data_IF_772837786204
#
_entry.id   IF_772837786204
#
_cell.length_a   1.000
_cell.length_b   1.000
_cell.length_c   1.000
_cell.angle_alpha   90.00
_cell.angle_beta   90.00
_cell.angle_gamma   90.00
#
_symmetry.space_group_name_H-M   'P 1'
#
loop_
_entity.id
_entity.type
_entity.pdbx_description
1 polymer ?
#
# COMPACT_ATOMS: atom_id res chain seq x y z
N UNK A 1 -22.30 -9.43 9.77
CA UNK A 1 -20.99 -9.09 10.33
C UNK A 1 -20.46 -8.29 9.11
N UNK A 2 -19.84 -6.96 9.40
CA UNK A 2 -19.17 -5.99 8.22
C UNK A 2 -17.92 -5.62 8.59
N UNK A 3 -17.22 -5.19 7.68
CA UNK A 3 -16.03 -5.01 7.92
C UNK A 3 -15.31 -3.73 6.91
N UNK A 4 -14.36 -3.37 7.65
CA UNK A 4 -14.02 -1.97 6.75
C UNK A 4 -12.40 -1.81 6.84
N UNK A 5 -11.57 -1.73 5.67
CA UNK A 5 -10.28 -1.94 5.37
C UNK A 5 -10.11 -0.17 4.77
N UNK A 6 -9.46 0.53 5.91
CA UNK A 6 -8.94 1.34 5.49
C UNK A 6 -7.07 1.34 5.10
N UNK A 7 -6.96 1.11 3.87
CA UNK A 7 -5.27 0.84 3.32
C UNK A 7 -4.44 2.03 2.83
N UNK A 8 -3.65 2.61 3.24
CA UNK A 8 -2.76 4.02 2.87
C UNK A 8 -1.93 3.46 1.76
N UNK A 9 -1.22 3.91 1.16
CA UNK A 9 0.23 3.63 0.40
C UNK A 9 1.14 4.47 1.04
N UNK A 10 2.11 3.94 1.03
CA UNK A 10 3.51 4.57 1.76
C UNK A 10 3.23 5.44 2.97
N UNK A 11 2.63 5.29 4.15
CA UNK A 11 2.32 5.54 5.56
C UNK A 11 3.78 5.36 6.72
N UNK A 12 4.07 6.02 6.43
CA UNK A 12 5.59 5.71 7.28
C UNK A 12 4.99 5.88 8.80
N UNK A 13 5.33 4.92 9.94
CA UNK A 13 4.21 4.80 11.19
C UNK A 13 5.48 5.68 11.71
N UNK A 14 6.94 6.40 11.61
CA UNK A 14 7.26 7.10 12.52
C UNK A 14 6.66 8.77 12.71
N UNK A 15 5.90 9.08 11.58
CA UNK A 15 5.26 10.27 11.35
C UNK A 15 3.76 10.06 12.02
N UNK A 16 3.73 9.40 12.76
CA UNK A 16 2.19 9.01 13.44
C UNK A 16 2.91 9.06 15.35
N UNK A 17 2.27 9.97 16.03
CA UNK A 17 2.01 10.45 16.91
C UNK A 17 2.26 9.11 18.15
N UNK A 18 1.09 8.39 17.76
CA UNK A 18 0.63 7.23 18.63
C UNK A 18 1.77 5.92 18.66
N UNK A 19 2.67 5.88 17.68
CA UNK A 19 3.86 5.31 17.24
C UNK A 19 5.28 5.84 17.66
N UNK A 20 5.06 7.38 17.57
CA UNK A 20 6.40 7.94 17.75
C UNK A 20 6.25 9.16 18.55
N UNK A 21 6.31 9.22 19.63
CA UNK A 21 5.83 10.41 20.95
C UNK A 21 6.69 11.98 20.63
N UNK A 22 8.19 11.60 19.53
CA UNK A 22 8.91 12.85 18.93
C UNK A 22 8.16 13.25 17.93
N UNK A 23 7.16 12.62 16.88
CA UNK A 23 6.07 12.69 15.47
C UNK A 23 5.91 14.31 15.97
N UNK A 24 6.10 15.15 15.63
CA UNK A 24 5.67 16.36 15.40
C UNK A 24 4.25 16.82 14.05
N UNK A 25 3.47 15.78 13.50
CA UNK A 25 2.43 15.10 12.81
C UNK A 25 1.32 15.72 13.45
N UNK A 26 0.74 16.37 12.96
CA UNK A 26 -0.82 16.67 13.34
C UNK A 26 -1.89 15.75 13.05
N UNK A 27 -1.95 14.66 13.55
CA UNK A 27 -2.97 13.35 13.77
C UNK A 27 -3.72 12.84 14.71
N UNK A 28 -4.47 13.41 15.57
CA UNK A 28 -5.27 13.45 16.56
C UNK A 28 -6.35 12.09 16.27
N UNK A 29 -6.74 11.90 14.40
CA UNK A 29 -7.35 10.73 14.44
C UNK A 29 -6.93 9.18 14.25
N UNK A 30 -5.47 9.72 14.00
CA UNK A 30 -4.65 8.35 14.36
C UNK A 30 -4.48 7.98 15.57
N UNK A 31 -4.27 9.00 16.77
CA UNK A 31 -4.56 8.92 18.30
C UNK A 31 -5.98 8.26 18.44
N UNK A 32 -7.00 8.96 18.26
CA UNK A 32 -8.46 8.53 18.62
C UNK A 32 -8.39 7.33 18.06
N UNK A 33 -7.98 6.47 16.88
CA UNK A 33 -8.03 4.83 16.57
C UNK A 33 -7.30 4.08 17.38
N UNK A 34 -6.11 4.55 17.88
CA UNK A 34 -5.70 3.70 18.64
C UNK A 34 -6.14 3.49 20.00
N UNK A 35 -6.56 4.78 20.30
CA UNK A 35 -7.48 4.45 21.62
C UNK A 35 -8.72 3.47 21.67
N UNK A 36 -9.43 3.42 20.59
CA UNK A 36 -10.55 2.25 20.00
C UNK A 36 -10.02 0.97 19.60
N UNK A 37 -8.73 0.87 19.13
CA UNK A 37 -8.51 -0.40 18.74
C UNK A 37 -7.29 -0.93 19.01
N UNK A 38 -7.04 -2.51 18.92
CA UNK A 38 -5.64 -2.43 19.20
C UNK A 38 -4.60 -2.34 18.16
N UNK A 39 -3.50 -1.49 18.68
CA UNK A 39 -2.38 -1.33 17.84
C UNK A 39 -0.83 -2.42 17.70
N UNK A 40 -0.78 -2.75 16.80
CA UNK A 40 0.07 -3.34 16.81
C UNK A 40 1.20 -3.08 16.52
N UNK A 41 2.57 -2.96 17.29
CA UNK A 41 3.71 -2.85 17.49
C UNK A 41 4.65 -3.66 16.44
N UNK A 42 4.56 -4.27 16.19
CA UNK A 42 5.56 -5.16 14.94
C UNK A 42 4.59 -5.63 14.43
N UNK A 43 4.23 -4.90 13.38
CA UNK A 43 3.71 -4.97 11.80
C UNK A 43 5.06 -4.74 10.86
N UNK A 44 4.69 -5.91 9.69
CA UNK A 44 5.76 -6.04 9.13
C UNK A 44 5.22 -5.87 7.64
N UNK A 45 6.01 -5.18 6.74
CA UNK A 45 5.94 -5.69 5.09
C UNK A 45 6.38 -7.42 5.05
N UNK A 46 5.70 -8.01 3.69
CA UNK A 46 5.95 -8.99 3.08
C UNK A 46 6.64 -8.72 1.90
N UNK A 47 5.70 -8.63 1.04
CA UNK A 47 6.67 -8.49 -0.72
C UNK A 47 6.38 -6.90 -0.82
N UNK A 48 7.15 -6.43 -1.35
CA UNK A 48 7.59 -4.94 -1.92
C UNK A 48 7.32 -4.82 -2.88
N UNK A 49 6.99 -3.31 -3.64
CA UNK A 49 6.31 -2.29 -2.86
C UNK A 49 5.08 -2.75 -3.38
N UNK A 50 4.07 -1.68 -3.47
CA UNK A 50 2.67 -1.29 -3.72
C UNK A 50 1.79 -2.63 -4.25
N UNK A 51 2.40 -3.05 -5.82
CA UNK A 51 1.73 -4.48 -6.28
C UNK A 51 1.72 -5.56 -5.96
N UNK A 52 2.91 -6.13 -5.15
CA UNK A 52 3.03 -6.95 -4.71
C UNK A 52 3.19 -6.78 -3.20
N UNK A 53 2.85 -6.21 -2.87
CA UNK A 53 1.87 -6.36 -1.13
C UNK A 53 0.40 -6.31 -1.07
N UNK A 54 -0.47 -5.34 -2.45
CA UNK A 54 -1.47 -6.07 -2.62
C UNK A 54 -1.97 -7.42 -3.00
N UNK A 55 -0.82 -7.98 -3.51
CA UNK A 55 -1.05 -9.46 -4.09
C UNK A 55 -1.01 -10.26 -2.89
N UNK A 56 -0.21 -10.06 -1.72
CA UNK A 56 -0.32 -10.44 -0.65
C UNK A 56 -1.67 -10.67 0.32
N UNK A 57 -1.71 -9.23 0.06
CA UNK A 57 -3.29 -9.11 0.73
C UNK A 57 -4.20 -9.58 0.40
N UNK A 58 -4.29 -10.15 -1.02
CA UNK A 58 -5.15 -11.06 -1.51
C UNK A 58 -5.28 -12.10 -1.35
N UNK A 59 -4.12 -12.69 -1.64
CA UNK A 59 -3.80 -14.42 -1.10
C UNK A 59 -3.44 -14.80 -0.27
N UNK A 60 -3.04 -13.93 0.60
CA UNK A 60 -1.75 -15.14 2.03
C UNK A 60 -0.72 -15.37 1.87
N UNK A 61 -0.28 -14.70 0.60
CA UNK A 61 1.32 -15.66 0.35
C UNK A 61 2.05 -14.86 -0.17
N UNK A 62 3.52 -15.08 0.00
CA UNK A 62 4.90 -13.95 -0.16
C UNK A 62 4.59 -14.02 -1.71
N UNK A 63 4.71 -12.79 -2.44
CA UNK A 63 4.62 -12.44 -4.18
C UNK A 63 6.60 -12.80 -4.41
N UNK A 64 7.26 -12.29 -3.70
CA UNK A 64 8.15 -11.42 -3.86
C UNK A 64 9.60 -13.05 -4.40
N UNK A 65 9.00 -14.19 -3.98
CA UNK A 65 9.67 -15.31 -4.12
C UNK A 65 9.90 -15.88 -5.47
N UNK A 66 8.37 -15.88 -6.06
CA UNK A 66 8.09 -16.32 -7.30
C UNK A 66 7.96 -15.30 -8.48
N UNK A 67 7.40 -14.59 -8.41
CA UNK A 67 7.06 -13.30 -8.92
C UNK A 67 7.44 -11.49 -8.91
N UNK A 68 7.77 -11.05 -9.98
CA UNK A 68 7.81 -9.83 -10.32
C UNK A 68 6.42 -8.74 -9.78
N UNK A 69 6.24 -7.54 -9.65
CA UNK A 69 5.03 -6.87 -10.27
C UNK A 69 4.02 -7.19 -11.13
N UNK A 70 3.29 -7.97 -11.30
CA UNK A 70 2.15 -8.45 -12.26
C UNK A 70 0.82 -8.82 -11.56
N UNK A 71 0.35 -9.00 -12.54
CA UNK A 71 -1.33 -9.89 -12.49
C UNK A 71 -1.56 -10.28 -10.90
N UNK A 72 -2.97 -11.15 -10.48
CA UNK A 72 -2.79 -12.14 -9.98
C UNK A 72 -2.92 -13.33 -10.79
N UNK A 73 -2.75 -14.77 -10.35
CA UNK A 73 -2.64 -15.91 -11.60
C UNK A 73 -3.99 -15.82 -11.52
N UNK A 74 -4.18 -17.63 -12.21
CA UNK A 74 -5.08 -18.63 -12.61
C UNK A 74 -5.29 -19.10 -11.24
N UNK A 75 -4.58 -19.42 -10.47
CA UNK A 75 -4.16 -20.59 -9.18
C UNK A 75 -4.11 -19.79 -7.75
N UNK A 76 -4.44 -18.06 -7.99
CA UNK A 76 -4.10 -17.25 -6.97
C UNK A 76 -5.90 -17.41 -6.43
N UNK A 77 -5.48 -17.98 -5.16
CA UNK A 77 -6.99 -17.57 -4.39
C UNK A 77 -7.09 -16.18 -3.92
N UNK A 78 -8.49 -15.66 -4.35
CA UNK A 78 -8.42 -14.31 -4.11
C UNK A 78 -8.81 -14.06 -2.82
N UNK A 79 -8.96 -13.07 -1.49
CA UNK A 79 -9.65 -12.52 -0.58
C UNK A 79 -11.10 -12.79 -0.93
N UNK A 80 -11.42 -11.10 -2.08
CA UNK A 80 -12.78 -10.53 -1.77
C UNK A 80 -13.60 -11.71 -2.82
N UNK A 81 -12.57 -12.12 -3.06
CA UNK A 81 -13.39 -13.11 -4.41
C UNK A 81 -14.25 -14.62 -3.21
N UNK A 82 -13.17 -14.90 -2.58
CA UNK A 82 -13.30 -16.08 -1.73
C UNK A 82 -14.41 -15.38 -0.64
N UNK A 83 -15.19 -14.44 -0.46
CA UNK A 83 -15.74 -13.76 0.80
C UNK A 83 -17.15 -13.55 -0.27
N UNK A 84 -17.02 -13.33 -1.66
CA UNK A 84 -17.88 -13.26 -2.17
C UNK A 84 -18.70 -14.51 -2.81
N UNK A 85 -18.02 -15.62 -2.73
CA UNK A 85 -18.48 -17.01 -2.71
C UNK A 85 -19.35 -17.74 -1.57
N UNK A 86 -18.86 -16.91 -0.67
CA UNK A 86 -19.76 -17.26 0.54
C UNK A 86 -20.91 -15.57 1.07
N UNK A 87 -21.23 -15.59 -0.02
CA UNK A 87 -22.34 -14.30 -0.10
C UNK A 87 -22.24 -13.07 0.85
N UNK A 88 -21.00 -12.79 0.74
CA UNK A 88 -20.05 -11.11 1.81
C UNK A 88 -20.48 -10.76 0.25
N UNK A 89 -20.99 -9.38 0.57
CA UNK A 89 -20.97 -8.28 -0.56
C UNK A 89 -19.63 -7.33 -0.55
N UNK A 90 -18.71 -7.42 -1.77
CA UNK A 90 -17.03 -6.45 -1.36
C UNK A 90 -17.51 -5.82 -2.19
N UNK A 91 -16.99 -4.89 -1.68
CA UNK A 91 -16.92 -3.59 -2.28
C UNK A 91 -15.35 -2.46 -1.84
N UNK A 92 -14.33 -2.11 -3.58
CA UNK A 92 -13.46 -1.70 -3.68
C UNK A 92 -13.60 0.10 -3.68
N UNK A 93 -13.43 0.72 -3.15
CA UNK A 93 -12.80 2.00 -3.67
C UNK A 93 -11.24 2.28 -3.47
N UNK A 94 -11.01 2.88 -4.69
CA UNK A 94 -9.42 3.40 -4.70
C UNK A 94 -8.55 4.43 -5.78
N UNK A 95 -8.14 4.91 -5.39
CA UNK A 95 -7.59 5.99 -6.34
C UNK A 95 -5.71 5.24 -7.23
N UNK A 96 -5.90 4.05 -6.84
CA UNK A 96 -4.63 3.78 -6.93
C UNK A 96 -4.53 3.57 -8.77
N UNK A 97 -3.51 4.56 -9.04
CA UNK A 97 -3.52 3.88 -10.86
C UNK A 97 -3.04 2.77 -11.42
N UNK A 98 -2.37 2.03 -10.74
CA UNK A 98 -2.28 0.30 -11.52
C UNK A 98 -3.38 -0.91 -11.53
N UNK A 99 -4.35 -0.26 -11.13
CA UNK A 99 -5.26 -0.81 -11.56
C UNK A 99 -5.77 -1.01 -12.77
N UNK A 100 -5.24 0.26 -13.29
CA UNK A 100 -5.76 0.30 -14.81
C UNK A 100 -4.22 0.18 -15.46
N UNK A 101 -3.39 -0.56 -15.37
CA UNK A 101 -2.25 -1.12 -16.04
C UNK A 101 -2.46 -2.46 -16.48
N UNK A 102 -1.55 -2.91 -17.83
CA UNK A 102 -1.96 -4.20 -17.95
C UNK A 102 -1.99 -5.56 -17.00
N UNK A 103 -1.03 -5.44 -15.68
CA UNK A 103 -0.70 -6.28 -15.21
C UNK A 103 -1.44 -6.16 -13.48
N UNK A 104 -1.93 -4.94 -13.45
CA UNK A 104 -3.35 -4.35 -12.21
C UNK A 104 -4.90 -5.02 -12.90
N UNK A 105 -5.17 -5.26 -14.10
CA UNK A 105 -6.82 -5.04 -14.14
C UNK A 105 -7.19 -6.30 -13.97
N UNK A 106 -6.73 -6.87 -13.55
CA UNK A 106 -7.66 -8.32 -12.77
C UNK A 106 -7.68 -8.32 -11.45
N UNK A 107 -7.15 -7.30 -10.34
CA UNK A 107 -7.52 -7.31 -8.82
C UNK A 107 -8.54 -7.07 -8.84
N UNK A 108 -9.62 -5.40 -9.38
CA UNK A 108 -10.56 -4.96 -8.76
C UNK A 108 -11.63 -6.15 -9.25
N UNK A 109 -11.82 -6.09 -10.22
CA UNK A 109 -12.96 -7.30 -10.32
C UNK A 109 -12.81 -8.40 -9.76
N UNK A 110 -12.06 -8.72 -8.58
CA UNK A 110 -12.44 -9.70 -7.81
C UNK A 110 -13.55 -9.29 -7.03
N UNK A 111 -13.69 -8.09 -6.46
CA UNK A 111 -14.71 -7.60 -5.93
C UNK A 111 -16.06 -7.73 -6.70
N UNK A 112 -17.56 -7.76 -6.28
CA UNK A 112 -18.23 -7.51 -6.79
C UNK A 112 -18.73 -6.30 -7.44
N UNK A 113 -18.39 -5.56 -6.67
CA UNK A 113 -18.12 -3.64 -7.36
C UNK A 113 -17.10 -2.91 -6.99
N UNK A 114 -17.12 -1.99 -7.51
CA UNK A 114 -16.20 -1.09 -7.38
C UNK A 114 -15.96 -0.11 -8.05
N UNK A 115 -15.00 1.17 -7.46
CA UNK A 115 -15.11 3.01 -7.63
C UNK A 115 -13.68 2.69 -7.91
N UNK A 116 -12.69 3.37 -8.92
CA UNK A 116 -11.76 3.87 -9.43
C UNK A 116 -11.61 5.25 -9.57
N UNK A 117 -10.63 6.22 -8.21
CA UNK A 117 -10.91 7.50 -8.61
C UNK A 117 -9.28 7.84 -9.61
N UNK A 118 -9.45 8.48 -10.30
CA UNK A 118 -8.32 8.68 -11.23
C UNK A 118 -7.14 10.08 -10.85
N UNK A 119 -6.03 10.48 -11.24
CA UNK A 119 -5.46 11.62 -11.13
C UNK A 119 -4.20 11.79 -10.68
N UNK A 120 -4.10 10.62 -9.47
CA UNK A 120 -2.56 10.41 -8.44
C UNK A 120 -1.75 10.25 -9.38
N UNK A 121 -0.76 10.65 -8.81
CA UNK A 121 0.73 10.39 -9.38
C UNK A 121 0.75 10.92 -11.07
N UNK A 122 1.79 9.81 -11.68
CA UNK A 122 1.67 10.12 -13.11
C UNK A 122 0.68 9.45 -13.97
N UNK A 123 -0.91 9.52 -13.21
CA UNK A 123 -1.60 8.76 -14.20
C UNK A 123 -1.96 9.09 -15.13
N UNK A 124 -2.05 8.60 -16.26
CA UNK A 124 -2.60 8.83 -17.67
C UNK A 124 -4.34 9.15 -17.97
N UNK A 125 -4.54 10.33 -16.98
CA UNK A 125 -5.80 10.46 -16.77
C UNK A 125 -6.42 11.47 -17.67
N UNK A 126 -5.48 12.87 -17.65
CA UNK A 126 -5.77 13.72 -18.46
C UNK A 126 -5.25 14.01 -19.91
N UNK A 127 -5.95 14.59 -21.13
CA UNK A 127 -4.79 14.25 -22.62
C UNK A 127 -4.51 15.77 -22.49
N UNK A 128 -3.45 16.15 -22.39
CA UNK A 128 -3.00 17.74 -23.02
C UNK A 128 -1.39 17.07 -24.34
N UNK A 129 -1.85 17.72 -25.17
CA UNK A 129 -0.70 17.76 -26.38
C UNK A 129 0.42 18.77 -25.85
N UNK A 130 -0.04 19.67 -25.71
CA UNK A 130 0.87 21.31 -25.06
C UNK A 130 1.28 20.38 -23.47
N UNK A 131 3.04 20.56 -23.34
CA UNK A 131 2.83 20.44 -22.27
C UNK A 131 2.44 21.70 -21.23
N UNK A 132 2.72 20.71 -19.91
CA UNK A 132 1.70 21.70 -18.78
C UNK A 132 2.69 22.74 -18.10
N UNK A 133 2.13 24.01 -17.52
CA UNK A 133 2.44 24.95 -17.27
C UNK A 133 2.96 24.73 -16.10
N UNK A 134 4.17 24.57 -15.73
CA UNK A 134 5.37 24.46 -14.35
C UNK A 134 5.53 25.62 -14.04
N UNK A 135 5.51 25.97 -12.73
CA UNK A 135 5.71 27.10 -11.84
C UNK A 135 7.28 27.18 -11.82
N UNK A 136 7.98 28.55 -12.31
CA UNK A 136 9.68 28.71 -12.00
C UNK A 136 10.20 28.33 -10.62
N UNK A 137 9.00 28.35 -9.65
CA UNK A 137 9.41 27.66 -8.26
C UNK A 137 9.92 26.43 -8.03
N UNK A 138 9.00 25.99 -8.70
CA UNK A 138 9.79 24.65 -8.78
C UNK A 138 10.91 23.77 -9.28
N UNK A 139 11.11 22.93 -8.26
CA UNK A 139 12.73 22.27 -8.41
C UNK A 139 12.35 20.69 -9.96
N UNK A 140 12.51 20.78 -10.72
CA UNK A 140 12.44 19.88 -11.50
C UNK A 140 13.29 19.05 -11.46
N UNK A 141 13.32 17.93 -11.57
CA UNK A 141 14.18 16.44 -11.14
C UNK A 141 14.83 16.33 -12.14
N UNK A 142 16.36 16.06 -12.14
CA UNK A 142 17.37 16.00 -13.57
C UNK A 142 17.18 14.70 -14.13
N UNK A 143 16.17 13.79 -13.61
CA UNK A 143 16.18 12.22 -14.44
C UNK A 143 14.68 12.34 -14.69
N UNK A 144 14.07 13.46 -14.79
CA UNK A 144 12.66 13.60 -15.09
C UNK A 144 12.77 15.16 -16.40
N UNK A 145 13.69 15.66 -16.92
CA UNK A 145 14.19 16.23 -17.77
C UNK A 145 14.12 16.48 -19.07
N UNK A 146 13.82 14.59 -19.13
CA UNK A 146 13.90 14.01 -20.71
C UNK A 146 13.28 13.19 -21.08
N UNK A 147 11.97 12.91 -20.33
CA UNK A 147 11.18 11.80 -20.54
C UNK A 147 10.00 12.17 -21.21
N UNK A 148 9.79 12.93 -21.77
CA UNK A 148 8.90 12.87 -22.99
C UNK A 148 7.91 13.43 -22.78
N UNK A 149 6.75 13.18 -24.04
CA UNK A 149 5.14 13.42 -23.98
C UNK A 149 4.37 12.13 -22.70
N UNK A 150 5.77 11.24 -22.69
CA UNK A 150 5.31 9.92 -21.78
C UNK A 150 5.57 10.04 -20.31
N UNK A 151 6.33 10.93 -20.08
CA UNK A 151 6.47 10.90 -18.71
C UNK A 151 5.32 10.74 -17.37
N UNK A 152 5.98 10.29 -16.42
CA UNK A 152 5.10 10.49 -15.17
C UNK A 152 4.82 11.45 -14.95
N UNK A 153 6.03 12.59 -14.43
CA UNK A 153 6.02 13.68 -13.99
C UNK A 153 4.83 14.38 -14.91
N UNK A 154 5.23 14.52 -16.34
CA UNK A 154 4.32 15.20 -17.12
C UNK A 154 2.92 14.92 -17.01
N UNK A 155 2.28 14.03 -16.93
CA UNK A 155 1.20 13.55 -16.47
C UNK A 155 0.84 14.31 -15.17
N UNK A 156 1.44 13.83 -13.95
CA UNK A 156 1.59 14.52 -12.63
C UNK A 156 1.05 15.97 -13.01
N UNK A 157 1.63 17.08 -13.81
CA UNK A 157 1.51 18.30 -13.96
C UNK A 157 0.49 18.58 -14.63
N UNK A 158 -0.33 17.69 -15.72
CA UNK A 158 -1.08 17.89 -16.36
C UNK A 158 -2.43 17.73 -15.38
N UNK A 159 -2.32 16.64 -14.47
CA UNK A 159 -3.16 16.18 -13.57
C UNK A 159 -3.31 17.16 -12.93
N UNK A 160 -2.75 17.73 -12.44
CA UNK A 160 -2.80 19.04 -10.91
C UNK A 160 -3.72 19.90 -11.77
N UNK A 161 -3.19 20.15 -12.63
CA UNK A 161 -4.33 21.46 -13.16
C UNK A 161 -5.91 21.35 -13.26
N UNK A 162 -6.04 20.48 -13.23
CA UNK A 162 -7.56 19.89 -12.70
C UNK A 162 -7.84 19.86 -11.33
N UNK A 163 -6.54 19.28 -10.22
CA UNK A 163 -6.90 19.02 -8.94
C UNK A 163 -6.66 20.43 -8.45
N UNK A 164 -7.46 20.91 -7.81
CA UNK A 164 -7.17 22.89 -7.76
C UNK A 164 -7.89 22.83 -6.23
N UNK A 165 -8.87 22.43 -6.13
CA UNK A 165 -9.59 22.50 -4.98
C UNK A 165 -9.71 20.58 -3.60
N UNK A 166 -9.83 20.62 -2.54
CA UNK A 166 -9.57 19.53 -1.63
C UNK A 166 -10.72 18.55 -2.16
N UNK A 167 -11.55 19.49 -2.92
CA UNK A 167 -12.94 18.24 -3.27
C UNK A 167 -12.21 17.33 -4.53
N UNK A 168 -11.44 18.04 -5.56
CA UNK A 168 -10.55 17.64 -6.79
C UNK A 168 -9.78 16.43 -6.47
N UNK A 169 -8.99 16.22 -4.69
CA UNK A 169 -8.14 15.25 -4.77
C UNK A 169 -8.80 13.91 -4.63
N UNK A 170 -7.74 12.95 -5.30
CA UNK A 170 -8.37 11.55 -5.38
C UNK A 170 -8.75 11.09 -4.10
N UNK A 171 -7.63 10.98 -3.02
CA UNK A 171 -8.12 10.85 -1.53
C UNK A 171 -9.66 11.26 -1.41
N UNK A 172 -9.80 12.98 -1.33
CA UNK A 172 -11.28 13.32 -0.47
C UNK A 172 -11.75 11.90 -1.41
N UNK A 173 -11.80 12.22 -2.99
CA UNK A 173 -13.21 11.93 -3.49
C UNK A 173 -12.86 9.99 -2.80
N UNK A 174 -12.27 9.31 -3.27
CA UNK A 174 -11.81 7.84 -2.12
C UNK A 174 -12.86 7.68 -1.02
N UNK A 175 -12.61 9.07 -0.24
CA UNK A 175 -13.41 8.70 1.17
C UNK A 175 -14.90 9.47 1.46
N UNK A 176 -14.79 10.59 -0.01
CA UNK A 176 -16.69 10.57 -0.32
C UNK A 176 -17.27 9.41 -0.67
N UNK A 177 -16.56 8.68 -1.54
CA UNK A 177 -17.38 7.21 -1.57
C UNK A 177 -17.32 6.77 -0.48
N UNK A 178 -16.75 6.09 0.12
CA UNK A 178 -16.13 5.84 1.58
C UNK A 178 -17.69 5.98 2.23
N UNK A 179 -17.84 7.33 2.92
CA UNK A 179 -18.80 7.94 3.21
C UNK A 179 -20.00 7.39 2.68
N UNK A 180 -20.40 7.73 1.53
CA UNK A 180 -21.70 7.41 0.96
C UNK A 180 -21.82 6.28 1.38
N UNK A 181 -20.96 5.00 1.00
CA UNK A 181 -21.28 3.81 1.01
C UNK A 181 -21.85 3.51 2.53
N UNK A 182 -20.81 3.57 3.63
CA UNK A 182 -21.37 3.70 5.07
C UNK A 182 -22.82 4.03 5.37
N UNK A 183 -22.71 5.08 5.03
CA UNK A 183 -24.39 5.93 4.86
C UNK A 183 -25.23 5.51 4.71
N UNK A 184 -24.68 5.22 2.92
CA UNK A 184 -26.13 3.89 2.84
C UNK A 184 -25.98 2.47 3.06
N UNK A 185 -25.20 1.84 3.78
CA UNK A 185 -25.00 0.39 4.16
C UNK A 185 -25.03 0.35 5.49
N UNK A 186 -24.68 1.16 6.62
CA UNK A 186 -24.20 1.01 7.63
C UNK A 186 -25.66 -0.15 8.65
N UNK A 187 -27.20 -0.12 8.59
CA UNK A 187 -27.95 -0.84 8.27
C UNK A 187 -28.09 -2.43 7.84
N UNK A 188 -27.37 -2.17 6.78
CA UNK A 188 -27.04 -3.88 6.42
C UNK A 188 -26.29 -5.09 6.91
N UNK A 189 -25.85 -6.34 6.11
CA UNK A 189 -25.20 -6.89 7.08
C UNK A 189 -24.58 -7.50 5.86
N UNK A 190 -23.45 -8.47 6.52
CA UNK A 190 -22.57 -9.19 5.44
C UNK A 190 -22.02 -8.58 4.41
N UNK A 191 -21.29 -7.45 4.47
CA UNK A 191 -20.01 -6.81 3.71
C UNK A 191 -18.91 -6.47 4.17
N UNK A 192 -17.98 -6.44 3.07
CA UNK A 192 -16.68 -6.08 3.20
C UNK A 192 -16.58 -4.35 2.69
N UNK A 193 -16.00 -3.16 2.60
CA UNK A 193 -15.69 -2.16 2.17
C UNK A 193 -14.23 -2.55 2.20
N UNK A 194 -13.19 -1.88 0.95
CA UNK A 194 -11.71 -1.83 0.81
C UNK A 194 -12.33 -0.38 0.34
N UNK A 195 -11.76 0.59 1.40
CA UNK A 195 -11.23 1.92 1.10
C UNK A 195 -9.80 2.09 0.96
N UNK A 196 -9.06 2.33 -0.17
CA UNK A 196 -7.68 2.23 -0.67
C UNK A 196 -7.46 3.76 -0.75
N UNK A 197 -6.21 4.55 -0.51
CA UNK A 197 -6.21 6.33 -0.87
C UNK A 197 -4.43 5.42 -1.36
N UNK A 198 -3.75 6.10 -2.32
CA UNK A 198 -2.37 6.17 -2.49
C UNK A 198 -1.53 7.18 -1.94
N UNK A 199 -2.47 8.38 -1.02
CA UNK A 199 -1.60 9.09 -0.24
C UNK A 199 -1.46 8.48 1.16
N UNK A 200 -0.19 8.47 1.98
CA UNK A 200 0.30 9.34 1.26
C UNK A 200 1.84 9.44 0.60
N UNK A 201 1.02 8.59 -0.43
CA UNK A 201 2.66 8.25 -1.53
C UNK A 201 3.21 9.41 -2.00
N UNK A 202 4.35 9.65 -2.78
CA UNK A 202 5.00 10.46 -3.48
C UNK A 202 4.20 10.59 -4.72
N UNK A 203 4.16 11.76 -5.56
CA UNK A 203 4.48 13.59 -5.01
C UNK A 203 3.82 13.59 -3.73
N UNK A 204 4.19 14.88 -2.85
CA UNK A 204 3.55 14.45 -1.99
C UNK A 204 2.60 16.04 -2.09
N UNK A 205 1.96 16.46 -2.86
CA UNK A 205 1.02 16.97 -3.69
C UNK A 205 -0.23 17.05 -2.59
N UNK A 206 -0.59 18.23 -1.87
CA UNK A 206 -1.51 18.65 -0.80
C UNK A 206 -1.88 19.71 -0.68
N UNK A 207 -3.13 20.01 -0.32
CA UNK A 207 -4.18 21.16 -0.08
C UNK A 207 -3.50 22.32 0.68
N UNK A 208 -3.28 23.43 0.25
CA UNK A 208 -2.44 24.94 0.71
C UNK A 208 -2.66 24.79 2.50
N UNK A 209 -4.09 24.44 2.79
CA UNK A 209 -4.45 24.56 4.42
C UNK A 209 -3.91 23.53 5.51
N UNK A 210 -3.27 22.70 4.42
CA UNK A 210 -2.81 21.60 5.29
C UNK A 210 -1.27 22.11 5.55
N UNK A 211 -0.04 22.34 4.38
CA UNK A 211 0.75 22.76 4.81
C UNK A 211 0.78 23.90 5.48
N UNK A 212 0.16 25.04 5.81
CA UNK A 212 -0.22 26.17 6.47
C UNK A 212 0.12 25.61 8.04
N UNK A 213 -0.44 24.80 8.62
CA UNK A 213 0.04 23.82 9.80
C UNK A 213 0.88 23.98 10.28
N UNK A 214 2.19 23.58 8.97
CA UNK A 214 3.55 23.51 8.91
C UNK A 214 4.51 24.56 8.84
N UNK A 215 4.18 25.53 9.39
CA UNK A 215 5.01 27.21 8.96
C UNK A 215 6.65 27.16 8.79
N UNK A 216 7.36 27.22 7.82
CA UNK A 216 8.81 27.31 7.62
C UNK A 216 8.98 28.50 6.87
N UNK A 217 10.45 28.58 6.80
CA UNK A 217 11.11 29.97 6.60
C UNK A 217 11.74 29.47 5.50
N UNK A 218 11.25 28.65 4.40
CA UNK A 218 12.52 28.17 3.19
C UNK A 218 12.06 29.21 2.17
N UNK A 219 12.96 29.31 1.24
CA UNK A 219 12.60 30.16 0.43
C UNK A 219 13.61 29.64 -0.85
N UNK A 220 13.86 28.59 -1.01
CA UNK A 220 14.22 27.83 -1.80
C UNK A 220 13.02 27.22 -3.28
N UNK A 221 13.22 26.71 -3.76
CA UNK A 221 12.85 26.06 -5.11
C UNK A 221 11.72 24.81 -4.11
N UNK A 222 9.87 25.08 -4.30
CA UNK A 222 9.32 24.16 -4.42
C UNK A 222 9.85 22.55 -4.73
N UNK A 223 10.24 21.32 -3.99
CA UNK A 223 10.10 20.10 -4.49
C UNK A 223 9.26 18.74 -3.86
N UNK A 224 8.31 18.10 -4.18
CA UNK A 224 7.65 17.20 -3.63
C UNK A 224 7.81 15.59 -3.82
N UNK A 225 8.24 15.63 -4.73
CA UNK A 225 8.81 14.23 -5.87
C UNK A 225 10.05 14.00 -5.61
N UNK A 226 10.52 13.23 -4.03
CA UNK A 226 11.82 13.12 -4.11
C UNK A 226 12.05 11.35 -4.69
N UNK A 227 13.43 10.90 -5.22
CA UNK A 227 13.60 9.63 -5.29
C UNK A 227 15.31 9.80 -5.43
N UNK A 228 15.52 8.39 -4.98
CA UNK A 228 17.07 7.79 -5.04
C UNK A 228 17.64 8.20 -3.81
N UNK A 229 18.73 8.67 -4.28
CA UNK A 229 19.80 9.28 -3.15
C UNK A 229 19.71 10.74 -2.73
N UNK A 230 19.52 10.99 -1.81
CA UNK A 230 19.15 12.03 -1.15
C UNK A 230 20.76 13.49 -0.85
N UNK A 231 20.78 13.97 -2.07
CA UNK A 231 21.67 15.13 -2.17
C UNK A 231 21.00 16.43 -2.18
N UNK A 232 20.10 16.88 -0.96
CA UNK A 232 19.28 17.44 -0.98
C UNK A 232 20.22 18.40 0.09
N UNK A 233 20.08 19.70 0.37
CA UNK A 233 20.59 20.69 1.48
C UNK A 233 19.82 20.04 2.83
N UNK A 234 19.92 20.42 3.98
CA UNK A 234 18.97 20.24 5.22
C UNK A 234 17.49 20.82 5.06
N UNK A 235 17.75 22.27 4.28
CA UNK A 235 16.25 23.10 4.47
C UNK A 235 15.60 22.30 3.27
N UNK A 236 16.23 21.88 2.25
CA UNK A 236 15.41 20.95 1.60
C UNK A 236 14.68 19.95 1.81
N UNK A 237 15.83 19.03 2.11
CA UNK A 237 15.11 18.04 3.01
C UNK A 237 13.85 18.26 3.99
N UNK A 238 14.45 18.99 4.99
CA UNK A 238 13.31 19.72 5.71
C UNK A 238 11.63 20.18 5.41
N UNK A 239 11.98 20.61 3.61
CA UNK A 239 10.76 21.10 3.21
C UNK A 239 10.15 19.29 2.73
N UNK A 240 10.43 19.37 2.25
CA UNK A 240 10.27 17.34 1.24
C UNK A 240 9.26 17.03 2.60
N UNK A 241 10.08 16.94 3.92
CA UNK A 241 9.30 16.40 5.18
C UNK A 241 7.96 16.60 5.30
N UNK A 242 8.01 18.20 5.37
CA UNK A 242 7.00 19.29 5.26
C UNK A 242 5.62 18.70 4.58
N UNK A 243 6.32 18.57 3.51
CA UNK A 243 5.12 18.07 2.24
C UNK A 243 4.22 16.99 3.11
N UNK A 244 5.33 16.15 3.36
CA UNK A 244 5.17 14.33 3.80
C UNK A 244 4.05 14.67 4.89
N UNK A 245 4.26 15.38 6.07
CA UNK A 245 3.63 15.94 7.40
C UNK A 245 2.26 16.13 6.88
N UNK A 246 2.32 16.95 6.19
CA UNK A 246 0.97 17.64 5.55
C UNK A 246 -0.07 17.01 4.70
N UNK A 247 0.84 15.50 4.26
CA UNK A 247 -0.28 15.01 3.63
C UNK A 247 -0.74 13.99 4.40
N UNK A 248 0.26 13.77 5.07
CA UNK A 248 -0.44 12.72 6.56
C UNK A 248 -1.47 13.10 7.39
N UNK A 249 -1.09 14.41 7.86
CA UNK A 249 -2.22 15.27 8.75
C UNK A 249 -3.86 15.00 7.57
N UNK A 250 -3.71 15.16 5.88
CA UNK A 250 -4.96 14.67 5.24
C UNK A 250 -5.46 13.83 5.15
N UNK A 251 -4.67 12.41 5.34
CA UNK A 251 -5.13 11.24 5.70
C UNK A 251 -5.87 11.28 7.12
N UNK A 252 -4.99 11.71 7.98
CA UNK A 252 -5.83 12.05 9.00
C UNK A 252 -7.11 12.58 9.69
N UNK A 253 -7.06 13.31 8.48
CA UNK A 253 -8.45 14.20 8.48
C UNK A 253 -9.78 13.51 8.07
N UNK A 254 -9.22 12.46 6.31
CA UNK A 254 -10.13 12.17 6.25
C UNK A 254 -10.57 10.38 7.14
N UNK A 255 -9.71 9.97 7.78
CA UNK A 255 -9.81 9.16 8.26
C UNK A 255 -10.84 9.16 9.83
N UNK A 256 -10.73 10.19 10.25
CA UNK A 256 -11.84 11.04 10.84
C UNK A 256 -13.18 11.02 10.63
N UNK A 257 -13.21 10.93 9.62
CA UNK A 257 -14.69 10.76 8.80
C UNK A 257 -15.23 9.69 8.94
N UNK A 258 -14.15 8.61 9.23
CA UNK A 258 -14.75 7.45 8.99
C UNK A 258 -14.89 6.88 10.31
N UNK A 259 -14.41 7.62 10.92
CA UNK A 259 -14.56 7.23 12.83
C UNK A 259 -15.42 7.73 13.13
N UNK A 260 -16.02 8.78 12.58
CA UNK A 260 -17.25 10.17 13.00
C UNK A 260 -18.13 9.15 12.42
N UNK A 261 -18.37 8.21 11.16
CA UNK A 261 -19.99 7.40 10.95
C UNK A 261 -19.77 6.09 11.69
N UNK A 262 -18.81 5.70 12.07
CA UNK A 262 -18.66 4.05 12.83
C UNK A 262 -19.42 4.71 14.31
N UNK A 263 -19.16 6.27 14.97
CA UNK A 263 -19.88 6.39 16.62
C UNK A 263 -21.29 6.60 15.94
N UNK A 264 -21.79 7.15 14.88
CA UNK A 264 -22.88 8.15 14.31
C UNK A 264 -23.86 6.91 14.36
N UNK A 265 -23.25 5.62 13.89
CA UNK A 265 -23.96 4.38 13.08
C UNK A 265 -23.91 3.66 14.59
N UNK A 266 -23.33 3.30 15.62
CA UNK A 266 -22.76 2.41 16.28
C UNK A 266 -22.24 1.19 15.62
N UNK A 267 -21.37 1.55 14.84
CA UNK A 267 -21.45 0.43 13.90
C UNK A 267 -19.57 -0.58 14.22
N UNK A 268 -19.23 0.02 16.02
CA UNK A 268 -18.10 -0.44 16.61
C UNK A 268 -18.53 -1.67 17.17
N UNK A 269 -20.12 -2.03 17.57
CA UNK A 269 -20.69 -3.10 18.08
C UNK A 269 -20.35 -4.31 17.22
N UNK A 270 -20.69 -4.48 15.71
CA UNK A 270 -20.76 -5.34 14.77
C UNK A 270 -19.87 -5.32 12.96
N UNK A 271 -19.25 -3.88 13.11
CA UNK A 271 -18.14 -3.78 12.13
C UNK A 271 -16.51 -3.65 12.46
N UNK A 272 -15.65 -4.93 11.95
CA UNK A 272 -14.52 -5.35 12.05
C UNK A 272 -13.88 -3.26 11.26
N UNK A 273 -12.76 -3.32 11.60
CA UNK A 273 -12.16 -1.81 11.30
C UNK A 273 -10.76 -2.05 11.41
N UNK A 274 -9.70 -2.54 10.22
CA UNK A 274 -8.93 -2.92 9.81
C UNK A 274 -7.84 -1.51 9.53
N UNK A 275 -6.62 -0.96 9.77
CA UNK A 275 -6.31 0.52 9.03
C UNK A 275 -5.16 0.45 9.25
N UNK A 276 -4.02 0.33 8.04
CA UNK A 276 -2.67 0.25 7.61
C UNK A 276 -2.41 0.55 6.19
N UNK A 277 -0.71 0.23 6.02
CA UNK A 277 -0.29 0.51 4.89
C UNK A 277 0.60 -0.57 4.43
N UNK A 278 0.47 -0.66 2.72
CA UNK A 278 1.58 -1.69 2.46
C UNK A 278 2.92 -1.83 2.76
N UNK A 279 3.36 -0.25 3.01
CA UNK A 279 4.81 0.07 3.24
C UNK A 279 4.87 1.44 3.72
N UNK A 280 5.94 1.74 4.43
CA UNK A 280 6.56 2.96 4.59
C UNK A 280 7.77 4.20 3.32
N UNK A 281 8.30 4.48 3.59
CA UNK A 281 9.30 5.03 2.36
C UNK A 281 10.31 5.75 3.89
N UNK A 282 11.66 6.01 3.21
CA UNK A 282 12.54 6.87 3.43
C UNK A 282 12.62 8.44 3.20
N UNK A 283 12.55 9.14 3.87
CA UNK A 283 12.40 10.34 4.24
C UNK A 283 13.66 11.30 3.85
N UNK A 284 14.82 10.84 3.54
CA UNK A 284 16.02 11.11 3.27
C UNK A 284 16.79 10.46 4.18
N UNK A 285 16.73 9.33 5.29
CA UNK A 285 16.90 8.39 6.71
C UNK A 285 17.94 8.04 5.43
N UNK A 286 18.99 7.39 5.97
CA UNK A 286 20.23 6.42 5.28
C UNK A 286 20.49 7.13 3.91
N UNK A 287 20.21 8.48 3.81
CA UNK A 287 20.84 8.74 2.68
C UNK A 287 20.22 8.67 1.14
N UNK A 288 18.74 8.03 1.27
CA UNK A 288 17.64 7.85 0.34
C UNK A 288 16.02 8.12 0.59
N UNK A 289 15.75 8.52 -0.57
CA UNK A 289 14.36 9.09 -0.91
C UNK A 289 13.76 7.89 -1.73
N UNK A 290 12.97 7.45 -0.67
CA UNK A 290 12.04 6.22 -1.87
C UNK A 290 11.94 4.80 -0.80
N UNK A 291 11.39 3.78 -1.62
CA UNK A 291 11.12 2.43 -1.26
C UNK A 291 11.64 1.40 -1.83
N UNK A 292 12.32 2.00 -3.21
CA UNK A 292 12.68 0.55 -4.32
C UNK A 292 13.98 0.02 -4.65
N UNK A 293 14.92 0.88 -4.22
CA UNK A 293 16.27 1.00 -5.08
C UNK A 293 17.77 0.58 -3.50
N UNK A 294 17.12 0.53 -2.30
CA UNK A 294 17.75 0.84 -1.39
C UNK A 294 17.54 -0.43 0.05
N UNK A 295 18.37 -0.75 0.33
CA UNK A 295 18.01 -2.13 1.80
C UNK A 295 16.59 -1.67 2.21
N UNK A 296 15.96 -2.49 2.32
CA UNK A 296 14.57 -2.44 3.21
C UNK A 296 15.17 -2.53 4.77
N UNK A 297 15.00 -1.09 4.61
CA UNK A 297 15.04 -0.43 6.25
C UNK A 297 14.02 -0.31 7.06
N UNK A 298 13.86 0.08 8.71
CA UNK A 298 12.66 -0.03 9.34
C UNK A 298 11.32 0.93 8.79
N UNK A 299 12.14 2.02 8.20
CA UNK A 299 11.15 3.36 7.81
C UNK A 299 10.71 2.70 6.56
N UNK A 300 10.57 1.66 5.91
CA UNK A 300 10.02 0.86 4.87
C UNK A 300 9.27 -0.40 5.51
N UNK A 301 10.29 -0.81 6.15
CA UNK A 301 9.59 -2.90 6.48
C UNK A 301 8.43 -2.07 7.79
N UNK A 302 8.71 -1.48 8.38
CA UNK A 302 8.37 -1.84 9.87
C UNK A 302 6.88 -0.72 9.20
N UNK A 303 5.64 -0.96 9.61
CA UNK A 303 4.23 -0.14 9.14
C UNK A 303 3.36 -0.26 10.59
N UNK A 304 2.65 0.82 10.46
CA UNK A 304 1.42 0.80 11.45
C UNK A 304 0.70 -0.12 11.27
N UNK A 305 -0.67 -0.87 12.16
CA UNK A 305 -1.79 -1.30 12.30
C UNK A 305 -2.21 -1.34 12.91
N UNK A 306 -3.63 -1.10 13.02
CA UNK A 306 -4.61 -1.01 13.88
C UNK A 306 -5.78 -2.02 13.54
N UNK A 307 -6.31 -2.64 14.25
CA UNK A 307 -7.62 -3.27 14.18
C UNK A 307 -8.47 -3.59 15.18
N UNK A 308 -9.95 -3.25 15.24
CA UNK A 308 -10.96 -3.30 15.93
C UNK A 308 -11.51 -4.31 15.18
N UNK A 309 -11.88 -5.21 16.49
CA UNK A 309 -12.99 -6.92 16.15
C UNK A 309 -13.92 -6.29 17.06
N UNK A 310 -15.00 -6.20 16.66
CA UNK A 310 -16.13 -6.30 17.67
C UNK A 310 -16.40 -7.46 18.09
N UNK A 311 -15.76 -8.83 17.75
CA UNK A 311 -15.92 -10.36 18.42
C UNK A 311 -15.68 -10.02 19.92
N UNK A 312 -14.37 -9.44 20.30
CA UNK A 312 -13.31 -9.23 20.90
C UNK A 312 -13.74 -7.58 22.00
N UNK A 313 -14.21 -6.76 21.47
CA UNK A 313 -14.24 -5.37 21.84
C UNK A 313 -12.75 -5.03 22.77
N UNK A 314 -11.82 -5.15 22.27
CA UNK A 314 -10.60 -4.87 22.74
C UNK A 314 -10.13 -3.57 22.36
N UNK A 315 -9.85 -2.55 23.07
CA UNK A 315 -9.46 -1.02 22.84
C UNK A 315 -8.18 -0.76 23.62
N UNK A 316 -7.68 0.18 23.30
CA UNK A 316 -6.49 0.91 23.30
C UNK A 316 -5.40 0.03 24.18
N UNK A 317 -5.22 -1.02 23.62
CA UNK A 317 -3.91 -2.08 23.80
C UNK A 317 -2.81 -2.33 22.53
N UNK A 318 -1.83 -2.30 23.10
CA UNK A 318 -0.72 -2.49 22.20
C UNK A 318 -0.31 -4.31 22.18
N UNK A 319 0.18 -4.66 21.01
CA UNK A 319 0.60 -5.87 20.62
C UNK A 319 1.78 -5.91 19.97
N UNK A 320 2.81 -6.78 20.81
CA UNK A 320 4.82 -6.85 20.26
C UNK A 320 4.44 -8.42 19.37
N UNK A 321 3.69 -9.03 19.26
CA UNK A 321 3.86 -10.61 18.22
C UNK A 321 3.90 -9.81 16.71
N UNK A 322 4.47 -10.07 16.17
CA UNK A 322 4.80 -10.41 14.59
C UNK A 322 3.59 -10.79 13.73
N UNK A 323 3.24 -10.00 13.35
CA UNK A 323 2.11 -9.68 12.45
C UNK A 323 2.74 -8.87 10.47
N UNK A 324 2.00 -9.46 10.02
CA UNK A 324 1.92 -8.94 8.14
C UNK A 324 1.01 -8.91 7.73
N UNK A 325 1.23 -8.20 6.55
CA UNK A 325 -0.09 -7.95 6.05
C UNK A 325 -0.88 -9.10 5.23
N UNK A 326 0.22 -10.06 4.92
CA UNK A 326 -0.33 -11.91 4.54
C UNK A 326 -1.64 -11.74 5.87
N UNK A 327 -1.50 -11.57 6.85
CA UNK A 327 -2.17 -12.53 8.03
C UNK A 327 -3.74 -11.16 7.72
N UNK A 328 -4.27 -10.36 7.33
CA UNK A 328 -5.14 -9.66 6.97
C UNK A 328 -6.43 -10.79 6.04
N UNK A 329 -6.03 -11.20 5.36
CA UNK A 329 -6.77 -12.47 4.46
C UNK A 329 -7.35 -13.40 5.13
N UNK A 330 -6.34 -14.18 5.86
CA UNK A 330 -6.99 -15.47 7.03
C UNK A 330 -8.05 -14.44 8.13
N UNK A 331 -7.62 -14.08 8.75
CA UNK A 331 -8.23 -13.24 9.54
C UNK A 331 -9.11 -12.66 9.12
N UNK A 332 -9.63 -11.62 7.91
CA UNK A 332 -10.90 -11.49 6.91
C UNK A 332 -11.83 -13.10 6.84
N UNK A 333 -11.42 -13.89 6.43
CA UNK A 333 -11.68 -15.10 5.98
C UNK A 333 -12.34 -15.84 7.32
N UNK A 334 -11.70 -15.99 8.16
CA UNK A 334 -12.00 -16.22 9.38
C UNK A 334 -13.40 -15.35 9.91
N UNK A 335 -12.67 -13.92 9.72
CA UNK A 335 -14.23 -13.34 10.65
C UNK A 335 -15.24 -13.63 10.05
N UNK A 336 -15.38 -13.59 8.44
CA UNK A 336 -16.64 -14.01 7.81
C UNK A 336 -17.13 -15.48 8.06
N UNK A 337 -16.26 -16.46 8.55
CA UNK A 337 -16.51 -17.79 8.48
C UNK A 337 -16.19 -18.59 7.41
N UNK A 338 -15.44 -17.95 6.22
CA UNK A 338 -14.97 -18.50 4.92
C UNK A 338 -13.56 -19.44 5.51
N UNK A 339 -13.96 -20.31 4.58
CA UNK A 339 -12.55 -21.42 4.69
C UNK A 339 -11.12 -20.58 4.17
N UNK A 340 -10.39 -20.83 4.75
CA UNK A 340 -8.97 -20.56 4.68
C UNK A 340 -8.35 -21.57 3.51
N UNK A 341 -7.86 -21.14 2.15
CA UNK A 341 -7.43 -21.87 1.46
C UNK A 341 -6.00 -22.93 2.13
N UNK A 342 -5.48 -24.01 2.04
CA UNK A 342 -3.86 -24.74 2.41
C UNK A 342 -2.81 -23.94 1.64
N UNK A 343 -2.76 -23.22 0.75
CA UNK A 343 -1.98 -22.82 0.39
C UNK A 343 -1.53 -20.94 1.17
N UNK A 344 -2.26 -20.91 1.68
CA UNK A 344 -2.13 -19.26 2.56
C UNK A 344 -0.89 -19.73 3.50
N UNK A 345 0.25 -18.45 3.65
CA UNK A 345 1.06 -18.65 4.35
C UNK A 345 0.69 -17.68 5.73
N UNK A 346 0.00 -16.63 5.60
CA UNK A 346 -0.69 -16.04 6.42
C UNK A 346 -1.05 -16.70 7.82
N UNK A 347 -1.50 -16.22 8.79
CA UNK A 347 -1.89 -16.64 9.75
C UNK A 347 -3.01 -15.92 10.48
N UNK A 348 -4.85 -16.36 10.97
CA UNK A 348 -5.46 -15.41 11.57
C UNK A 348 -4.45 -14.72 12.75
N UNK A 349 -5.25 -13.36 13.21
CA UNK A 349 -4.78 -12.55 14.02
C UNK A 349 -5.63 -12.75 15.61
N UNK A 350 -6.33 -13.22 15.78
CA UNK A 350 -7.25 -13.72 16.38
C UNK A 350 -6.18 -14.02 17.80
N UNK A 351 -5.96 -14.96 18.01
CA UNK A 351 -4.93 -15.35 19.19
C UNK A 351 -4.19 -14.27 19.59
N UNK A 352 -3.95 -13.20 18.59
CA UNK A 352 -2.38 -11.83 18.82
C UNK A 352 -3.83 -11.17 19.68
N UNK A 353 -4.88 -10.76 18.94
CA UNK A 353 -5.70 -9.82 19.31
C UNK A 353 -6.02 -9.92 20.64
N UNK A 354 -6.23 -11.42 21.19
CA UNK A 354 -7.16 -11.71 22.78
C UNK A 354 -5.94 -12.06 23.44
N UNK A 355 -4.91 -12.07 23.18
CA UNK A 355 -3.68 -12.33 23.87
C UNK A 355 -2.64 -12.09 23.80
N UNK A 356 -2.17 -11.51 22.80
CA UNK A 356 -0.82 -11.40 22.10
C UNK A 356 0.13 -12.45 22.03
N UNK A 357 -0.81 -13.84 21.72
CA UNK A 357 -0.14 -14.86 21.79
C UNK A 357 0.54 -15.10 20.16
N UNK A 358 1.76 -15.19 19.92
CA UNK A 358 2.98 -15.26 18.70
C UNK A 358 2.38 -15.96 17.96
N UNK A 359 1.89 -16.01 16.76
CA UNK A 359 1.79 -17.13 16.20
C UNK A 359 3.59 -16.96 15.22
N UNK A 360 4.22 -16.59 14.90
CA UNK A 360 5.49 -16.24 14.45
C UNK A 360 6.72 -15.67 15.26
N UNK A 361 8.09 -16.53 15.25
CA UNK A 361 8.88 -15.82 15.53
C UNK A 361 9.94 -15.25 14.68
N UNK A 362 9.15 -14.60 13.51
CA UNK A 362 10.13 -14.13 12.63
C UNK A 362 9.64 -13.36 11.64
N UNK A 363 9.08 -12.09 11.00
CA UNK A 363 9.06 -12.06 9.77
C UNK A 363 10.11 -11.59 8.76
N UNK A 364 9.61 -12.49 7.13
CA UNK A 364 10.55 -12.52 6.16
C UNK A 364 9.54 -11.54 5.13
N UNK A 365 10.66 -10.76 4.78
CA UNK A 365 10.16 -9.55 3.54
C UNK A 365 11.28 -8.96 2.44
N UNK A 366 10.76 -8.40 0.99
CA UNK A 366 11.86 -7.74 0.10
C UNK A 366 11.14 -7.78 -0.75
N UNK A 367 11.72 -7.78 -1.62
CA UNK A 367 11.70 -7.11 -3.28
C UNK A 367 12.34 -8.28 -4.44
N UNK A 368 11.46 -8.50 -5.30
CA UNK A 368 11.42 -9.95 -6.33
C UNK A 368 12.69 -8.89 -7.20
N UNK A 369 13.82 -10.06 -7.16
CA UNK A 369 15.21 -10.00 -7.60
C UNK A 369 15.98 -9.36 -6.69
N UNK A 370 15.53 -8.90 -5.60
CA UNK A 370 16.57 -7.70 -4.50
C UNK A 370 16.58 -8.81 -3.36
N UNK A 371 17.03 -7.47 -2.12
CA UNK A 371 17.40 -8.39 -0.77
C UNK A 371 16.37 -8.93 -0.68
N UNK A 372 16.56 -9.76 0.01
CA UNK A 372 15.77 -10.76 0.95
C UNK A 372 15.69 -10.61 2.81
N UNK A 373 15.26 -10.24 3.27
CA UNK A 373 15.27 -9.90 4.76
C UNK A 373 14.48 -10.66 5.97
N UNK A 374 14.89 -11.11 7.34
CA UNK A 374 14.39 -11.61 8.05
C UNK A 374 14.79 -10.63 9.49
N UNK A 375 13.58 -10.65 10.15
CA UNK A 375 13.61 -9.65 11.14
C UNK A 375 12.78 -10.72 12.14
N UNK A 376 13.41 -10.72 13.74
CA UNK A 376 12.71 -11.09 15.04
C UNK A 376 12.41 -9.79 15.87
N UNK A 377 12.33 -8.58 15.53
CA UNK A 377 11.89 -7.58 15.84
C UNK A 377 13.13 -6.92 16.66
N UNK A 378 14.28 -7.53 17.00
CA UNK A 378 15.53 -6.83 17.44
C UNK A 378 16.76 -6.80 16.56
N UNK A 379 16.51 -8.01 15.52
CA UNK A 379 17.75 -7.83 14.73
C UNK A 379 17.17 -8.20 13.46
N UNK A 380 17.73 -7.28 12.27
CA UNK A 380 17.12 -7.55 11.18
C UNK A 380 18.72 -8.41 10.57
N UNK A 381 18.59 -9.01 9.22
CA UNK A 381 19.25 -9.53 8.17
C UNK A 381 19.00 -9.16 7.24
N UNK A 382 20.11 -8.47 6.38
CA UNK A 382 19.21 -8.34 4.66
C UNK A 382 20.54 -9.02 3.99
N UNK A 383 19.60 -9.92 3.51
CA UNK A 383 20.93 -10.63 2.74
C UNK A 383 20.43 -10.25 0.80
N UNK A 384 21.25 -10.07 0.48
CA UNK A 384 21.68 -9.15 -0.74
C UNK A 384 21.90 -10.37 -2.14
N UNK A 385 21.10 -10.35 -3.18
CA UNK A 385 21.45 -11.38 -4.35
C UNK A 385 22.79 -11.28 -4.31
N UNK A 386 22.99 -12.60 -4.78
CA UNK A 386 24.53 -12.88 -5.06
C UNK A 386 25.36 -12.59 -6.87
N UNK A 387 25.89 -11.49 -6.82
CA UNK A 387 26.32 -10.80 -8.03
C UNK A 387 26.42 -12.15 -9.15
N UNK A 388 26.96 -13.09 -8.68
CA UNK A 388 27.01 -14.67 -9.95
C UNK A 388 26.09 -15.06 -9.80
N UNK A 389 24.99 -14.91 -9.59
CA UNK A 389 23.44 -15.14 -9.80
C UNK A 389 22.55 -14.64 -9.89
N UNK A 390 23.08 -13.52 -10.25
CA UNK A 390 21.98 -12.55 -10.91
C UNK A 390 21.21 -13.14 -12.18
N UNK A 391 21.61 -13.34 -12.64
CA UNK A 391 21.08 -13.88 -14.19
C UNK A 391 20.31 -15.41 -13.82
N UNK A 392 20.31 -15.55 -12.90
CA UNK A 392 18.90 -16.44 -12.69
C UNK A 392 17.73 -16.35 -12.02
N UNK A 393 17.60 -15.40 -11.95
CA UNK A 393 16.23 -14.29 -11.60
C UNK A 393 14.93 -14.80 -12.77
N UNK A 394 14.45 -15.86 -12.17
CA UNK A 394 12.97 -15.99 -13.45
C UNK A 394 11.60 -15.63 -12.51
N UNK A 395 10.50 -14.94 -13.11
CA UNK A 395 9.46 -15.42 -13.08
C UNK A 395 8.43 -16.47 -13.23
N UNK A 396 7.92 -17.16 -12.71
CA UNK A 396 6.94 -17.91 -12.49
C UNK A 396 5.56 -18.00 -12.88
N UNK A 397 4.90 -17.87 -14.12
CA UNK A 397 3.49 -17.39 -13.92
C UNK A 397 2.59 -18.10 -15.39
N UNK A 398 1.38 -17.73 -15.00
CA UNK A 398 0.59 -18.56 -16.43
C UNK A 398 -0.03 -16.53 -16.56
N UNK A 399 0.34 -15.99 -16.59
CA UNK A 399 0.08 -14.51 -17.06
C UNK A 399 1.43 -13.59 -17.86
N UNK A 400 1.40 -13.42 -18.99
CA UNK A 400 2.70 -12.70 -19.81
C UNK A 400 2.54 -11.65 -19.45
N UNK A 401 2.33 -10.99 -18.72
CA UNK A 401 2.24 -9.62 -18.09
C UNK A 401 3.24 -9.17 -17.27
N UNK A 402 3.45 -7.75 -17.64
CA UNK A 402 4.41 -7.17 -16.38
C UNK A 402 3.32 -6.16 -15.87
N UNK A 403 3.54 -5.45 -15.01
CA UNK A 403 3.09 -4.06 -14.48
C UNK A 403 1.96 -3.62 -15.31
N UNK A 404 3.20 -2.65 -16.15
CA UNK A 404 3.61 -2.07 -17.23
C UNK A 404 3.86 -2.83 -18.45
N UNK A 405 2.85 -3.24 -19.18
CA UNK A 405 2.75 -3.89 -21.01
C UNK A 405 2.70 -4.99 -20.61
N UNK A 406 2.98 -5.82 -21.73
CA UNK A 406 2.90 -7.16 -21.93
C UNK A 406 4.32 -7.60 -21.70
N UNK A 407 4.36 -9.30 -21.54
CA UNK A 407 5.71 -9.94 -22.64
C UNK A 407 6.76 -9.96 -23.85
N UNK A 408 7.29 -9.17 -23.69
CA UNK A 408 8.01 -9.29 -25.13
C UNK A 408 7.88 -10.61 -26.20
N UNK A 409 7.81 -10.85 -27.45
CA UNK A 409 7.86 -11.97 -28.31
C UNK A 409 9.17 -12.36 -27.54
N UNK A 410 10.38 -11.35 -27.58
CA UNK A 410 11.89 -11.95 -27.18
C UNK A 410 11.67 -12.76 -25.99
N UNK A 411 11.31 -12.08 -24.43
CA UNK A 411 10.69 -12.82 -23.45
C UNK A 411 10.62 -14.19 -23.70
N UNK A 412 9.26 -14.34 -24.07
CA UNK A 412 8.78 -15.26 -24.58
C UNK A 412 8.97 -16.43 -25.48
N UNK A 413 9.96 -15.80 -26.35
CA UNK A 413 10.99 -17.04 -27.24
C UNK A 413 12.02 -17.97 -26.28
N UNK A 414 12.27 -17.46 -24.83
CA UNK A 414 12.92 -18.41 -24.14
C UNK A 414 12.39 -18.47 -22.82
N UNK A 415 11.23 -18.34 -22.59
CA UNK A 415 10.07 -19.00 -22.12
C UNK A 415 10.28 -20.59 -21.88
N UNK A 416 10.28 -21.45 -20.67
CA UNK A 416 10.22 -22.90 -20.64
C UNK A 416 8.93 -22.77 -19.67
N UNK A 417 8.62 -24.47 -19.84
CA UNK A 417 7.67 -24.78 -19.30
C UNK A 417 8.17 -25.70 -17.53
N UNK A 418 7.34 -25.09 -16.47
CA UNK A 418 7.91 -25.51 -15.25
C UNK A 418 6.96 -26.44 -14.67
N UNK A 419 7.65 -27.57 -13.63
CA UNK A 419 6.90 -28.30 -12.75
C UNK A 419 5.95 -27.44 -12.15
N UNK A 420 4.66 -28.12 -11.93
CA UNK A 420 3.43 -27.42 -10.67
C UNK A 420 4.51 -27.15 -9.79
N UNK A 421 4.53 -25.86 -8.61
CA UNK A 421 4.53 -25.63 -7.46
C UNK A 421 3.38 -26.12 -6.50
N UNK A 422 3.64 -25.88 -5.04
CA UNK A 422 2.71 -26.36 -4.10
C UNK A 422 1.32 -25.85 -3.84
N UNK A 423 1.63 -24.98 -4.56
CA UNK A 423 0.76 -23.42 -4.65
C UNK A 423 -0.21 -23.05 -5.52
N UNK A 424 0.43 -23.43 -7.22
CA UNK A 424 -0.10 -23.79 -8.21
C UNK A 424 -1.06 -24.37 -8.50
N UNK A 425 -1.62 -25.14 -7.58
CA UNK A 425 -2.93 -26.02 -8.09
C UNK A 425 -2.89 -27.26 -9.12
N UNK A 426 -1.19 -27.74 -9.27
CA UNK A 426 -1.36 -28.86 -10.13
C UNK A 426 -0.97 -27.88 -11.36
N UNK A 427 -1.39 -26.91 -11.97
CA UNK A 427 -0.78 -26.22 -13.20
C UNK A 427 0.56 -25.86 -13.22
N UNK A 428 0.95 -25.94 -14.65
CA UNK A 428 2.78 -25.87 -15.17
C UNK A 428 2.42 -24.83 -15.34
N UNK A 429 3.98 -24.11 -14.87
CA UNK A 429 3.85 -22.45 -15.26
C UNK A 429 4.76 -22.30 -16.31
N UNK A 430 4.85 -20.90 -16.82
CA UNK A 430 5.71 -20.11 -17.35
C UNK A 430 7.09 -20.10 -16.76
N UNK A 431 8.23 -20.29 -16.63
CA UNK A 431 9.44 -19.98 -16.54
C UNK A 431 9.98 -18.92 -17.70
N UNK A 432 9.97 -17.56 -16.89
CA UNK A 432 10.32 -16.72 -17.82
C UNK A 432 11.72 -15.70 -17.30
N UNK A 433 12.83 -15.69 -17.62
CA UNK A 433 13.79 -14.68 -17.21
C UNK A 433 13.61 -13.04 -17.30
N UNK A 434 13.64 -12.99 -16.09
CA UNK A 434 13.60 -11.78 -15.19
C UNK A 434 14.25 -10.78 -15.89
N UNK A 435 13.77 -9.50 -16.06
CA UNK A 435 14.48 -7.85 -16.81
C UNK A 435 14.75 -7.63 -15.42
N UNK A 436 16.12 -7.73 -14.95
CA UNK A 436 16.13 -7.12 -13.21
C UNK A 436 16.87 -6.06 -13.36
N UNK A 437 15.76 -5.29 -12.03
CA UNK A 437 15.40 -4.11 -12.07
C UNK A 437 16.07 -3.82 -10.56
N UNK A 438 16.15 -4.65 -9.52
CA UNK A 438 16.79 -4.23 -8.13
C UNK A 438 18.19 -4.85 -8.32
N UNK A 439 18.71 -5.77 -8.94
CA UNK A 439 20.34 -6.41 -8.94
C UNK A 439 20.85 -4.94 -9.55
#
# INVERSE_FOLDING_TARGET
MKAIIVFYDTLNRRYLPCYNPAATTIAPNFQRLAEHSVQFDNSYVGSTPCMPARRELHTGRYNFLHREWGPLEPFDDSMPELLKEQGVYTHLISDHLHYWEDGGCDYHNRYNSWEIVRGQEGDHWKASLKDPAVPEVVKVPQKQQGGGVASGWRYDWVNRSYIREEADFPQTQCFDRGCEFLERNHDADNWLLHLETFDPHEPFYVPQKYLDLYPEDYDGKHFDWPRGTADETPAEIRHVRRQYQALVTMCDHSLGRILDLMDKYNMWEDTMLIVGTDHGFLLAEHDYWGKNQMPYYNEIAHTPLFVWDPRYQIAGQHRKSIVQIMDWMPTLLQYFGAPIPKDVQGKPMDGILTSDTPNRDYALYGVFSGHVNITDTHHAYMRAPLPERKDEVYNYTLMPTHMNGRFSPKELSTATLEKPFSFTKGCHVLKVKSKDKYN
#
